data_IF_013901354020
#
_entry.id   IF_013901354020
#
_cell.length_a   1.000
_cell.length_b   1.000
_cell.length_c   1.000
_cell.angle_alpha   90.00
_cell.angle_beta   90.00
_cell.angle_gamma   90.00
#
_symmetry.space_group_name_H-M   'P 1'
#
loop_
_entity.id
_entity.type
_entity.pdbx_description
1 polymer ?
#
# COMPACT_ATOMS: atom_id res chain seq x y z
N UNK A 1 -81.60 -46.50 -1.00
CA UNK A 1 -81.72 -45.62 -2.01
C UNK A 1 -80.90 -44.49 -1.74
N UNK A 2 -80.46 -43.77 -3.31
CA UNK A 2 -79.13 -42.85 -3.44
C UNK A 2 -79.42 -41.75 -2.62
N UNK A 3 -78.25 -41.26 -1.94
CA UNK A 3 -77.36 -39.67 -1.47
C UNK A 3 -77.03 -39.37 -2.77
N UNK A 4 -77.56 -38.04 -3.01
CA UNK A 4 -75.96 -36.86 -3.52
C UNK A 4 -76.97 -35.67 -3.55
N UNK A 5 -76.83 -34.45 -2.91
CA UNK A 5 -77.25 -33.38 -3.10
C UNK A 5 -76.02 -31.97 -3.31
N UNK A 6 -76.02 -31.40 -4.29
CA UNK A 6 -74.98 -30.93 -4.74
C UNK A 6 -74.47 -29.47 -3.46
N UNK A 7 -73.17 -29.10 -3.75
CA UNK A 7 -72.93 -27.50 -3.14
C UNK A 7 -71.86 -27.12 -3.68
N UNK A 8 -71.61 -26.33 -4.78
CA UNK A 8 -70.63 -25.22 -5.49
C UNK A 8 -69.58 -24.71 -4.05
N UNK A 9 -68.27 -24.37 -4.48
CA UNK A 9 -67.52 -23.18 -4.30
C UNK A 9 -66.61 -22.98 -4.79
N UNK A 10 -66.00 -21.35 -5.22
CA UNK A 10 -65.20 -21.21 -5.74
C UNK A 10 -63.75 -21.04 -5.36
N UNK A 11 -62.55 -21.75 -5.81
CA UNK A 11 -61.20 -20.86 -5.53
C UNK A 11 -60.81 -20.08 -6.56
N UNK A 12 -59.78 -18.14 -5.83
CA UNK A 12 -59.41 -17.72 -6.43
C UNK A 12 -57.73 -17.66 -6.23
N UNK A 13 -57.00 -18.58 -6.94
CA UNK A 13 -55.73 -18.21 -6.50
C UNK A 13 -54.56 -17.38 -8.00
N UNK A 14 -54.59 -16.53 -7.91
CA UNK A 14 -53.30 -15.82 -8.64
C UNK A 14 -51.70 -15.78 -7.92
N UNK A 15 -51.11 -16.57 -8.42
CA UNK A 15 -49.84 -16.89 -7.78
C UNK A 15 -48.80 -15.85 -8.46
N UNK A 16 -48.61 -15.22 -8.24
CA UNK A 16 -47.76 -14.52 -9.02
C UNK A 16 -46.47 -14.38 -8.08
N UNK A 17 -45.23 -15.20 -9.16
CA UNK A 17 -43.98 -15.68 -8.81
C UNK A 17 -43.08 -14.17 -8.87
N UNK A 18 -43.12 -13.27 -7.73
CA UNK A 18 -42.21 -12.30 -8.19
C UNK A 18 -41.09 -13.10 -7.22
N UNK A 19 -39.92 -13.10 -7.81
CA UNK A 19 -38.37 -13.87 -7.55
C UNK A 19 -38.08 -12.26 -6.52
N UNK A 20 -37.66 -11.92 -5.61
CA UNK A 20 -37.10 -11.04 -5.05
C UNK A 20 -35.70 -10.62 -5.59
N UNK A 21 -35.00 -10.19 -6.77
CA UNK A 21 -34.10 -9.83 -7.02
C UNK A 21 -33.30 -8.88 -5.65
N UNK A 22 -32.89 -9.72 -4.86
CA UNK A 22 -31.43 -8.73 -3.98
C UNK A 22 -31.18 -8.02 -4.86
N UNK A 23 -31.33 -6.89 -4.70
CA UNK A 23 -30.30 -5.94 -5.58
C UNK A 23 -28.42 -5.91 -4.77
N UNK A 24 -27.62 -6.73 -5.48
CA UNK A 24 -26.52 -6.56 -5.37
C UNK A 24 -26.20 -4.52 -4.48
N UNK A 25 -25.57 -4.39 -3.92
CA UNK A 25 -25.20 -2.75 -3.70
C UNK A 25 -24.31 -2.71 -4.37
N UNK A 26 -23.80 -1.91 -5.51
CA UNK A 26 -22.79 -1.64 -6.21
C UNK A 26 -22.04 -0.85 -5.58
N UNK A 27 -20.92 -1.10 -5.33
CA UNK A 27 -20.00 -0.17 -4.29
C UNK A 27 -19.09 0.71 -5.70
N UNK A 28 -19.80 2.06 -5.77
CA UNK A 28 -18.69 2.89 -6.07
C UNK A 28 -17.81 2.89 -5.64
N UNK A 29 -16.40 2.75 -6.23
CA UNK A 29 -14.88 2.80 -5.78
C UNK A 29 -15.18 4.85 -5.66
N UNK A 30 -14.32 5.20 -4.80
CA UNK A 30 -14.65 6.33 -4.72
C UNK A 30 -13.53 6.85 -6.04
N UNK A 31 -13.36 8.28 -6.59
CA UNK A 31 -12.59 8.90 -7.17
C UNK A 31 -10.84 8.45 -6.92
N UNK A 32 -10.09 8.18 -8.12
CA UNK A 32 -8.68 8.78 -7.39
C UNK A 32 -7.76 9.80 -7.75
N UNK A 33 -7.88 10.71 -6.95
CA UNK A 33 -7.21 11.70 -6.71
C UNK A 33 -5.91 11.55 -6.42
N UNK A 34 -4.63 12.28 -7.28
CA UNK A 34 -3.61 12.58 -6.62
C UNK A 34 -2.83 13.95 -6.56
N UNK A 35 -1.99 13.97 -5.55
CA UNK A 35 -1.44 15.52 -5.20
C UNK A 35 0.04 15.43 -5.05
N UNK A 36 0.68 16.35 -5.79
CA UNK A 36 2.49 16.60 -5.49
C UNK A 36 2.43 17.32 -4.38
N UNK A 37 2.95 16.62 -2.90
CA UNK A 37 2.85 17.35 -1.66
C UNK A 37 4.86 18.39 -1.72
N UNK A 38 5.56 17.72 -2.65
CA UNK A 38 7.10 18.13 -2.78
C UNK A 38 7.57 17.63 -4.23
N UNK A 39 8.24 18.45 -4.76
CA UNK A 39 8.88 17.96 -6.16
C UNK A 39 10.16 18.64 -5.64
N UNK A 40 11.54 18.25 -5.87
CA UNK A 40 12.48 19.16 -6.31
C UNK A 40 13.74 18.12 -5.87
N UNK A 41 15.16 18.83 -6.71
CA UNK A 41 16.61 18.31 -6.49
C UNK A 41 16.59 18.43 -5.08
N UNK A 42 18.29 17.84 -4.40
CA UNK A 42 19.15 18.48 -3.39
C UNK A 42 20.14 17.58 -2.86
N UNK A 43 21.30 18.08 -2.19
CA UNK A 43 22.23 17.21 -2.27
C UNK A 43 22.20 16.30 -1.16
N UNK A 44 22.68 15.14 -0.49
CA UNK A 44 22.93 14.19 -0.24
C UNK A 44 24.41 13.58 0.07
N UNK A 45 25.01 14.63 1.11
CA UNK A 45 26.08 14.54 1.63
C UNK A 45 26.70 12.71 2.10
N UNK A 46 27.53 12.32 1.60
CA UNK A 46 28.19 11.10 2.20
C UNK A 46 28.10 10.72 3.52
N UNK A 47 27.89 9.50 3.70
CA UNK A 47 27.63 9.77 5.78
C UNK A 47 26.92 10.00 6.31
N UNK A 48 25.31 11.19 5.89
CA UNK A 48 24.71 11.67 5.63
C UNK A 48 23.28 11.16 5.91
N UNK A 49 22.14 11.95 6.79
CA UNK A 49 21.06 11.53 6.75
C UNK A 49 20.01 13.09 7.00
N UNK A 50 20.02 13.08 5.47
CA UNK A 50 19.03 14.22 5.31
C UNK A 50 17.40 14.06 5.53
N UNK A 51 16.87 15.30 6.32
CA UNK A 51 15.43 15.52 6.27
C UNK A 51 14.73 16.15 5.80
N UNK A 52 13.35 15.76 5.12
CA UNK A 52 12.62 17.09 4.14
C UNK A 52 11.50 16.44 4.85
N UNK A 53 10.65 18.09 5.43
CA UNK A 53 9.40 17.84 6.12
C UNK A 53 8.33 17.95 5.14
N UNK A 54 7.23 17.44 5.09
CA UNK A 54 5.98 17.97 4.00
C UNK A 54 4.76 17.22 5.01
N UNK A 55 3.45 18.36 4.81
CA UNK A 55 2.25 17.73 5.46
C UNK A 55 1.27 17.60 4.08
N UNK A 56 0.56 16.55 4.88
CA UNK A 56 -0.56 16.06 4.05
C UNK A 56 -2.15 16.13 5.08
N UNK A 57 -3.15 16.94 4.40
CA UNK A 57 -4.25 17.39 4.50
C UNK A 57 -5.52 16.46 5.17
N UNK A 58 -5.01 15.08 4.42
CA UNK A 58 -5.92 14.01 3.96
C UNK A 58 -5.50 12.41 4.38
N UNK A 59 -5.90 11.65 4.83
CA UNK A 59 -5.63 10.69 4.69
C UNK A 59 -5.40 9.72 3.42
N UNK A 60 -4.39 9.12 3.32
CA UNK A 60 -4.27 8.11 1.92
C UNK A 60 -2.39 7.41 1.61
N UNK A 61 -2.99 7.14 0.21
CA UNK A 61 -1.16 6.47 0.36
C UNK A 61 -0.10 7.53 0.17
N UNK A 62 0.95 7.87 0.55
CA UNK A 62 2.05 8.55 0.06
C UNK A 62 3.02 7.66 -0.59
N UNK A 63 3.44 8.07 -1.73
CA UNK A 63 4.44 7.28 -2.66
C UNK A 63 5.47 8.49 -2.07
N UNK A 64 6.54 8.17 -2.37
CA UNK A 64 8.08 8.49 -2.48
C UNK A 64 8.68 8.29 -3.45
N UNK A 65 9.14 9.01 -4.56
CA UNK A 65 9.94 8.69 -5.52
C UNK A 65 11.70 9.45 -5.65
N UNK A 66 12.44 8.85 -5.49
CA UNK A 66 13.68 9.18 -5.18
C UNK A 66 14.71 8.39 -5.93
N UNK A 67 14.87 9.51 -7.05
CA UNK A 67 16.32 9.28 -8.24
C UNK A 67 17.44 10.29 -7.81
N UNK A 68 18.77 9.01 -7.31
CA UNK A 68 20.23 10.04 -7.25
C UNK A 68 21.42 9.59 -8.48
N UNK A 69 22.19 10.48 -8.31
CA UNK A 69 23.52 10.43 -9.12
C UNK A 69 24.13 9.62 -9.42
N UNK A 70 24.39 8.45 -8.40
CA UNK A 70 25.56 7.07 -8.48
C UNK A 70 24.68 5.80 -8.52
N UNK A 71 24.30 5.26 -9.23
CA UNK A 71 23.81 3.18 -8.96
C UNK A 71 24.84 2.81 -8.02
N UNK A 72 25.66 2.92 -8.07
CA UNK A 72 26.62 2.05 -6.74
C UNK A 72 26.27 2.56 -5.39
N UNK A 73 25.80 3.75 -5.36
CA UNK A 73 25.57 4.53 -4.08
C UNK A 73 24.48 3.29 -3.22
N UNK A 74 24.53 3.25 -2.18
CA UNK A 74 23.59 2.56 -1.04
C UNK A 74 22.91 4.20 -0.14
N UNK A 75 21.94 4.49 -0.96
CA UNK A 75 20.67 5.25 -0.70
C UNK A 75 19.67 4.53 0.44
N UNK A 76 19.56 4.94 1.41
CA UNK A 76 17.81 4.64 2.34
C UNK A 76 17.65 5.78 2.29
N UNK A 77 15.94 5.02 2.43
CA UNK A 77 14.81 6.43 2.05
C UNK A 77 13.78 5.58 3.49
N UNK A 78 13.18 7.07 4.23
CA UNK A 78 12.45 6.34 5.26
C UNK A 78 11.31 7.32 5.41
N UNK A 79 10.05 6.81 5.83
CA UNK A 79 9.08 7.42 6.32
C UNK A 79 8.86 7.75 7.57
N UNK A 80 8.39 8.90 8.25
CA UNK A 80 8.22 8.96 10.10
C UNK A 80 7.69 10.19 9.95
N UNK A 81 6.70 10.21 11.46
CA UNK A 81 6.24 11.67 11.92
C UNK A 81 6.85 12.65 11.71
N UNK A 82 6.28 13.60 11.80
CA UNK A 82 7.65 14.82 11.67
C UNK A 82 8.06 14.96 13.28
N UNK A 83 9.57 15.32 13.18
CA UNK A 83 9.98 15.76 14.13
C UNK A 83 10.29 14.41 15.38
N UNK A 84 9.87 13.25 15.34
CA UNK A 84 9.90 12.42 15.78
C UNK A 84 10.84 11.03 15.87
N UNK A 85 11.91 11.60 15.05
CA UNK A 85 12.68 10.38 14.99
C UNK A 85 14.39 11.52 14.96
N UNK A 86 14.87 11.29 16.46
CA UNK A 86 16.63 11.93 16.10
C UNK A 86 17.48 10.87 15.63
N UNK A 87 18.76 11.52 15.76
CA UNK A 87 19.79 10.43 14.85
C UNK A 87 20.01 9.47 15.57
N UNK A 88 19.94 9.66 16.80
CA UNK A 88 20.12 8.60 17.21
C UNK A 88 19.43 7.32 17.79
N UNK A 89 17.79 7.26 17.50
CA UNK A 89 17.04 6.60 17.53
C UNK A 89 16.90 5.77 15.93
N UNK A 90 17.31 6.81 15.23
CA UNK A 90 17.46 6.43 13.72
C UNK A 90 18.71 5.03 13.56
N UNK A 91 19.98 5.73 14.52
CA UNK A 91 21.12 4.74 14.39
C UNK A 91 20.86 3.53 15.13
N UNK A 92 19.85 3.86 16.27
CA UNK A 92 19.22 2.52 16.87
C UNK A 92 17.98 1.96 16.91
N UNK A 93 17.75 2.41 15.36
CA UNK A 93 16.35 1.90 14.37
C UNK A 93 15.34 1.63 15.52
N UNK A 94 15.09 2.52 16.19
CA UNK A 94 13.95 3.02 17.02
C UNK A 94 12.73 3.85 16.65
N UNK A 95 12.97 4.18 15.50
CA UNK A 95 12.09 5.16 15.23
C UNK A 95 10.55 5.02 14.48
N UNK A 96 9.16 5.11 14.91
CA UNK A 96 7.63 5.01 14.40
C UNK A 96 8.07 4.97 13.01
N UNK A 97 8.75 4.10 12.29
CA UNK A 97 9.24 4.01 10.79
C UNK A 97 7.23 3.47 10.21
N UNK A 98 7.11 4.55 9.27
CA UNK A 98 5.90 4.55 8.07
C UNK A 98 6.08 3.28 7.03
N UNK A 99 7.76 3.55 6.25
CA UNK A 99 8.47 2.25 5.91
C UNK A 99 9.82 2.59 6.12
N UNK A 100 10.48 1.59 5.33
CA UNK A 100 12.06 2.03 5.67
C UNK A 100 12.39 1.29 4.02
N UNK A 101 13.15 1.66 3.27
CA UNK A 101 14.28 0.99 2.31
C UNK A 101 15.40 1.43 1.99
N UNK A 102 16.41 0.59 2.36
CA UNK A 102 18.08 0.65 2.34
C UNK A 102 18.44 -0.12 1.20
N UNK A 103 17.72 -0.99 0.58
CA UNK A 103 18.24 -1.47 -0.76
C UNK A 103 17.13 -1.80 -2.11
N UNK A 104 17.61 -1.44 -3.02
CA UNK A 104 16.96 -1.23 -4.44
C UNK A 104 16.96 -0.63 -5.25
N UNK A 105 17.32 -0.97 -6.80
CA UNK A 105 17.79 -0.33 -7.79
C UNK A 105 17.28 1.70 -8.14
N UNK A 106 17.59 2.57 -8.38
CA UNK A 106 17.47 3.90 -9.44
C UNK A 106 16.36 3.96 -10.42
N UNK A 107 15.47 4.68 -10.27
CA UNK A 107 14.90 5.60 -9.59
C UNK A 107 13.90 4.60 -8.40
N UNK A 108 14.40 5.04 -6.89
CA UNK A 108 13.33 3.83 -6.13
C UNK A 108 12.16 4.69 -5.76
N UNK A 109 11.20 3.46 -5.83
CA UNK A 109 9.63 4.21 -5.51
C UNK A 109 9.17 3.07 -4.44
N UNK A 110 8.91 3.70 -3.03
CA UNK A 110 8.52 3.66 -2.14
C UNK A 110 6.68 3.99 -1.34
N UNK A 111 5.93 2.57 -1.07
CA UNK A 111 4.97 3.46 -0.83
C UNK A 111 4.30 3.40 0.77
N UNK A 112 4.08 4.12 1.81
CA UNK A 112 3.10 3.86 2.78
C UNK A 112 1.62 3.92 2.35
N UNK A 113 1.13 3.42 2.88
CA UNK A 113 -0.41 2.86 2.81
C UNK A 113 -1.56 3.59 4.18
N UNK A 114 -2.46 4.30 4.11
CA UNK A 114 -3.24 4.67 5.23
C UNK A 114 -2.64 5.74 6.24
N UNK A 115 -1.81 6.43 5.75
CA UNK A 115 -0.97 7.33 6.17
C UNK A 115 -1.83 8.73 6.68
N UNK A 116 -2.18 9.11 8.08
CA UNK A 116 -2.80 9.92 8.53
C UNK A 116 -2.81 11.31 8.08
N UNK A 117 -4.11 12.44 8.03
CA UNK A 117 -3.61 13.48 7.78
C UNK A 117 -2.32 13.75 8.61
N UNK A 118 -1.42 14.58 8.48
CA UNK A 118 -0.28 15.17 9.69
C UNK A 118 1.07 15.36 8.90
N UNK A 119 2.00 16.16 9.07
CA UNK A 119 3.38 16.12 8.90
C UNK A 119 4.00 15.08 9.28
N UNK A 120 4.86 15.08 8.59
CA UNK A 120 6.27 13.82 7.95
C UNK A 120 7.08 14.28 7.51
N UNK A 121 8.04 13.07 7.96
CA UNK A 121 9.89 13.79 7.39
C UNK A 121 10.02 12.28 6.33
N UNK A 122 10.20 12.53 5.44
CA UNK A 122 11.18 12.14 4.55
C UNK A 122 12.95 12.02 5.22
N UNK A 123 13.54 10.97 5.43
CA UNK A 123 14.68 10.74 5.99
C UNK A 123 15.28 9.92 4.26
N UNK A 124 16.31 10.45 4.28
CA UNK A 124 17.36 10.08 2.82
C UNK A 124 18.54 10.09 3.78
N UNK A 125 19.17 8.63 3.93
CA UNK A 125 20.49 8.11 4.30
C UNK A 125 21.28 7.98 2.77
N UNK A 126 22.43 9.02 3.21
CA UNK A 126 23.85 7.73 1.93
C UNK A 126 24.77 7.28 2.70
N UNK A 127 24.79 6.34 2.71
CA UNK A 127 25.29 5.11 3.42
C UNK A 127 26.69 4.81 2.69
N UNK A 128 27.00 5.84 2.02
CA UNK A 128 28.25 5.66 0.32
C UNK A 128 28.99 6.66 1.03
N UNK A 129 30.55 6.48 0.52
CA UNK A 129 31.57 7.73 0.94
C UNK A 129 31.47 8.82 -0.01
N UNK A 130 30.92 8.77 -0.92
CA UNK A 130 30.58 9.92 -2.12
C UNK A 130 29.43 11.20 -1.61
N UNK A 131 29.41 11.67 -2.42
CA UNK A 131 28.02 13.51 -2.15
C UNK A 131 27.71 12.75 -3.41
N UNK A 132 26.31 12.89 -2.99
CA UNK A 132 25.10 12.55 -4.00
C UNK A 132 24.18 14.04 -4.36
N UNK A 133 23.79 13.62 -6.11
CA UNK A 133 22.62 14.50 -6.00
C UNK A 133 21.21 14.21 -6.35
N UNK A 134 20.31 14.45 -5.87
CA UNK A 134 18.94 13.84 -6.09
C UNK A 134 18.11 14.38 -6.11
N UNK A 135 17.05 13.80 -6.89
CA UNK A 135 15.48 14.14 -6.96
C UNK A 135 14.70 13.71 -6.41
N UNK A 136 14.14 14.23 -5.72
CA UNK A 136 12.69 13.35 -4.70
C UNK A 136 11.48 14.36 -5.09
N UNK A 137 10.34 13.10 -5.35
CA UNK A 137 8.85 13.42 -5.42
C UNK A 137 8.41 12.64 -4.15
N UNK A 138 7.11 13.44 -3.56
CA UNK A 138 6.40 12.78 -2.57
C UNK A 138 4.78 13.19 -3.05
N UNK A 139 3.97 12.04 -3.36
CA UNK A 139 3.01 12.16 -4.15
C UNK A 139 1.83 11.63 -2.81
N UNK A 140 0.64 12.24 -2.76
CA UNK A 140 0.02 11.81 -2.05
C UNK A 140 -1.13 11.32 -2.81
N UNK A 141 -1.69 9.67 -2.72
CA UNK A 141 -3.06 9.80 -3.62
C UNK A 141 -3.99 8.99 -2.70
N UNK A 142 -5.49 9.12 -3.12
CA UNK A 142 -6.76 9.26 -2.48
C UNK A 142 -6.63 7.28 -2.42
N UNK A 143 -7.41 6.82 -1.58
CA UNK A 143 -7.91 5.27 -1.60
C UNK A 143 -8.22 4.78 -2.79
N UNK A 144 -8.90 5.53 -3.62
CA UNK A 144 -9.71 5.06 -5.19
C UNK A 144 -7.90 4.96 -6.29
N UNK A 145 -6.88 5.06 -5.81
CA UNK A 145 -5.71 5.35 -6.73
C UNK A 145 -5.47 4.01 -6.94
N UNK A 146 -5.33 2.98 -7.55
CA UNK A 146 -4.47 1.85 -7.49
C UNK A 146 -3.02 1.79 -6.96
N UNK A 147 -2.59 0.94 -6.23
CA UNK A 147 -0.90 0.56 -5.33
C UNK A 147 0.08 0.87 -6.87
N UNK A 148 0.40 1.72 -6.42
CA UNK A 148 1.94 1.62 -7.27
C UNK A 148 2.68 0.46 -7.41
N UNK A 149 2.84 -0.16 -8.54
CA UNK A 149 3.63 -1.55 -8.31
C UNK A 149 5.17 -1.47 -8.11
N UNK A 150 5.43 -1.33 -6.55
CA UNK A 150 6.97 -1.37 -5.99
C UNK A 150 7.67 -2.34 -6.60
N UNK A 151 8.54 -1.87 -7.37
CA UNK A 151 9.73 -3.40 -7.73
C UNK A 151 9.93 -3.92 -6.40
N UNK A 152 9.44 -4.77 -5.48
CA UNK A 152 9.76 -5.00 -4.54
C UNK A 152 9.86 -6.69 -4.54
N UNK A 153 11.23 -7.38 -4.66
CA UNK A 153 11.62 -8.42 -4.38
C UNK A 153 11.28 -8.64 -2.88
N UNK A 154 10.20 -9.58 -2.85
CA UNK A 154 9.04 -10.40 -1.65
C UNK A 154 10.71 -10.51 -0.51
N UNK A 155 9.84 -10.10 0.86
CA UNK A 155 10.55 -10.36 2.15
C UNK A 155 10.45 -11.79 2.01
N UNK A 156 11.22 -12.01 2.40
CA UNK A 156 11.36 -14.04 2.38
C UNK A 156 11.38 -13.94 4.22
N UNK A 157 10.28 -13.93 4.68
CA UNK A 157 9.87 -14.15 6.37
C UNK A 157 8.93 -15.33 6.07
N UNK A 158 9.29 -16.36 6.52
CA UNK A 158 8.82 -18.32 5.96
C UNK A 158 7.55 -17.83 6.29
N UNK A 159 6.69 -18.71 5.07
CA UNK A 159 5.95 -20.00 5.40
C UNK A 159 6.37 -21.26 4.58
N UNK A 160 6.68 -22.27 5.81
CA UNK A 160 6.89 -23.68 5.27
C UNK A 160 5.44 -24.15 5.31
N UNK A 161 4.96 -24.02 4.24
CA UNK A 161 3.31 -24.78 4.55
C UNK A 161 3.29 -25.91 3.72
N UNK A 162 3.15 -27.21 4.66
CA UNK A 162 3.33 -28.24 4.95
C UNK A 162 2.46 -28.80 3.81
N UNK A 163 2.01 -29.02 2.60
CA UNK A 163 1.31 -29.44 1.79
C UNK A 163 1.27 -31.18 1.91
N UNK A 164 0.89 -32.34 2.01
CA UNK A 164 0.96 -33.46 2.08
C UNK A 164 0.51 -33.94 0.77
N UNK A 165 1.56 -35.10 0.19
CA UNK A 165 1.60 -35.66 -0.97
C UNK A 165 2.05 -36.98 -1.44
N UNK A 166 1.16 -37.98 -0.71
CA UNK A 166 1.52 -38.86 -0.95
C UNK A 166 1.52 -39.18 -2.40
N UNK A 167 2.59 -39.95 -2.80
CA UNK A 167 2.55 -40.74 -3.78
C UNK A 167 4.12 -41.13 -4.32
N UNK A 168 4.69 -42.44 -4.67
CA UNK A 168 5.63 -42.15 -4.94
C UNK A 168 6.24 -42.31 -6.57
N UNK A 169 7.46 -42.94 -6.70
CA UNK A 169 7.98 -43.99 -7.88
C UNK A 169 9.58 -43.84 -7.50
N UNK A 170 10.01 -45.52 -7.81
CA UNK A 170 11.45 -45.77 -7.09
C UNK A 170 12.69 -45.49 -8.05
N UNK A 171 14.10 -45.35 -7.67
CA UNK A 171 15.28 -45.36 -8.35
C UNK A 171 15.39 -45.99 -9.21
N UNK A 172 16.04 -45.94 -10.60
CA UNK A 172 17.08 -46.26 -10.87
C UNK A 172 18.36 -45.77 -11.05
#
# INVERSE_FOLDING_TARGET
ICSAVALALMLPACGGSSTPTTATPTTTLPPCTQATLFQGPGSVPSSTLVSLTFSTSAAGRVDVILDWTFTSSTIGVYLVPANSCSVDQFNARSCNFLFRSESGAKPRKVSASNVAAGSYDVLVANFSSQDESASLQVILSSAGCPALTSGGVASRTGQQQVSHGLSGFAPR
#
